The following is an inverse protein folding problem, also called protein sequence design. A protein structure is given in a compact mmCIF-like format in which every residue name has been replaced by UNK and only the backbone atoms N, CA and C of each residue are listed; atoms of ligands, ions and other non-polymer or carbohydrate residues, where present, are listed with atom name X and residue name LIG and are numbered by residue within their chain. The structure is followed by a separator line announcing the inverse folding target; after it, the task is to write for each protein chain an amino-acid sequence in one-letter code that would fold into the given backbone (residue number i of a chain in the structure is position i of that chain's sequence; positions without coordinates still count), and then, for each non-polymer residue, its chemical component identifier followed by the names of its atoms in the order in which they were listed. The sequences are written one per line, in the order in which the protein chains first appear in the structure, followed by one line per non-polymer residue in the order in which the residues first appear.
data_IF_947189898809
#
_entry.id   IF_947189898809
#
_cell.length_a   1.000
_cell.length_b   1.000
_cell.length_c   1.000
_cell.angle_alpha   90.00
_cell.angle_beta   90.00
_cell.angle_gamma   90.00
#
_symmetry.space_group_name_H-M   'P 1'
#
loop_
_entity.id
_entity.type
_entity.pdbx_description
1 polymer ?
#
# COMPACT_ATOMS: atom_id res chain seq x y z
N UNK A 1 -0.47 4.06 -14.90
CA UNK A 1 1.05 4.47 -14.49
C UNK A 1 1.49 5.92 -14.06
N UNK A 2 2.75 5.46 -13.11
CA UNK A 2 2.47 6.56 -12.73
C UNK A 2 3.35 8.03 -13.16
N UNK A 3 3.43 9.20 -13.43
CA UNK A 3 4.14 10.01 -13.86
C UNK A 3 5.91 10.17 -13.65
N UNK A 4 6.75 10.93 -14.06
CA UNK A 4 8.09 11.10 -13.99
C UNK A 4 8.64 11.57 -12.04
N UNK A 5 7.61 12.24 -11.66
CA UNK A 5 7.65 12.52 -10.17
C UNK A 5 6.54 11.63 -9.49
N UNK A 6 6.16 11.05 -10.03
CA UNK A 6 4.99 10.01 -9.01
C UNK A 6 6.10 8.79 -7.96
N UNK A 7 5.46 8.40 -6.88
CA UNK A 7 6.02 7.81 -5.83
C UNK A 7 4.66 6.79 -5.43
N UNK A 8 5.50 5.83 -5.30
CA UNK A 8 4.64 4.09 -4.48
C UNK A 8 5.33 4.04 -3.33
N UNK A 9 4.34 4.15 -2.12
CA UNK A 9 4.45 3.10 -0.86
C UNK A 9 4.23 1.80 -1.02
N UNK A 10 5.08 0.98 -0.88
CA UNK A 10 4.60 -0.80 -1.21
C UNK A 10 4.47 -1.03 0.34
N UNK A 11 3.75 -2.17 1.07
CA UNK A 11 3.99 -2.23 2.37
C UNK A 11 3.66 -3.79 2.11
N UNK A 12 4.65 -4.73 2.72
CA UNK A 12 4.54 -6.19 2.86
C UNK A 12 5.03 -6.60 4.25
N UNK A 13 4.31 -7.23 5.30
CA UNK A 13 4.69 -8.25 6.24
C UNK A 13 6.00 -9.15 5.45
N UNK A 14 5.55 -9.66 4.77
CA UNK A 14 6.87 -10.95 4.11
C UNK A 14 7.94 -10.15 3.18
N UNK A 15 8.98 -10.34 3.79
CA UNK A 15 10.66 -10.20 3.10
C UNK A 15 10.55 -10.36 2.01
N UNK A 16 10.69 -12.00 1.99
CA UNK A 16 10.94 -12.51 0.53
C UNK A 16 10.39 -12.33 -0.36
N UNK A 17 8.86 -12.05 -0.34
CA UNK A 17 7.58 -10.92 -1.32
C UNK A 17 8.73 -10.15 -1.94
N UNK A 18 8.55 -9.32 -1.08
CA UNK A 18 9.33 -7.59 -1.10
C UNK A 18 11.07 -7.60 -1.37
N UNK A 19 11.92 -8.68 -1.09
CA UNK A 19 12.89 -9.15 -1.89
C UNK A 19 13.07 -9.15 -3.03
N UNK A 20 11.91 -10.04 -3.86
CA UNK A 20 11.67 -10.33 -5.13
C UNK A 20 11.00 -9.26 -6.07
N UNK A 21 10.11 -8.38 -5.10
CA UNK A 21 9.78 -7.05 -5.34
C UNK A 21 10.85 -6.44 -6.10
N UNK A 22 11.63 -5.66 -5.24
CA UNK A 22 12.58 -4.30 -5.09
C UNK A 22 13.34 -5.26 -6.55
N UNK A 23 13.83 -6.56 -6.27
CA UNK A 23 14.83 -7.02 -7.70
C UNK A 23 13.98 -6.86 -9.11
N UNK A 24 12.99 -6.88 -8.94
CA UNK A 24 11.97 -6.49 -10.38
C UNK A 24 11.64 -5.21 -10.48
N UNK A 25 11.55 -4.46 -9.47
CA UNK A 25 11.47 -2.84 -9.76
C UNK A 25 12.93 -2.04 -10.33
N UNK A 26 14.09 -2.65 -9.82
CA UNK A 26 15.42 -2.14 -10.59
C UNK A 26 15.54 -2.59 -12.08
N UNK A 27 15.06 -4.00 -12.06
CA UNK A 27 15.16 -4.58 -13.67
C UNK A 27 14.32 -3.61 -14.62
N UNK A 28 13.10 -3.99 -14.07
CA UNK A 28 12.09 -2.09 -14.74
C UNK A 28 12.83 -1.20 -14.68
N UNK A 29 13.51 -0.49 -14.22
CA UNK A 29 14.03 0.79 -14.35
C UNK A 29 13.31 1.75 -13.18
N UNK A 30 12.36 1.12 -12.30
CA UNK A 30 11.20 2.46 -11.52
C UNK A 30 11.76 2.66 -10.47
N UNK A 31 12.64 1.62 -9.76
CA UNK A 31 13.48 1.46 -8.28
C UNK A 31 13.15 2.77 -7.31
N UNK A 32 13.45 3.93 -8.23
CA UNK A 32 13.82 5.23 -8.07
C UNK A 32 12.17 5.85 -7.33
N UNK A 33 11.22 5.39 -8.19
CA UNK A 33 9.96 5.38 -7.63
C UNK A 33 9.27 5.28 -6.43
N UNK A 34 9.77 3.82 -6.03
CA UNK A 34 8.93 2.88 -5.00
C UNK A 34 9.87 2.91 -3.83
N UNK A 35 8.79 3.26 -2.57
CA UNK A 35 9.83 3.03 -1.28
C UNK A 35 8.83 1.21 -0.93
N UNK A 36 9.54 0.51 -0.83
CA UNK A 36 9.17 -0.94 -0.26
C UNK A 36 9.42 -1.19 1.26
N UNK A 37 8.60 -0.81 2.16
CA UNK A 37 8.52 -1.10 3.68
C UNK A 37 7.86 -2.79 3.73
N UNK A 38 8.93 -3.45 4.47
CA UNK A 38 8.51 -4.62 5.52
C UNK A 38 8.45 -4.75 6.76
N UNK A 39 6.83 -4.79 7.06
CA UNK A 39 6.19 -4.49 8.63
C UNK A 39 4.76 -4.47 8.40
N UNK A 40 4.13 -4.58 9.52
CA UNK A 40 2.49 -4.23 9.51
C UNK A 40 2.10 -3.18 9.48
N UNK A 41 1.53 -3.65 7.79
CA UNK A 41 0.72 -2.26 7.18
C UNK A 41 0.09 -1.26 8.06
N UNK A 42 -0.51 -1.35 9.11
CA UNK A 42 -0.88 -0.53 9.93
C UNK A 42 0.04 0.39 10.49
N UNK A 43 1.33 -0.20 10.86
CA UNK A 43 1.99 0.89 11.59
C UNK A 43 3.09 1.61 10.36
N UNK A 44 3.01 0.74 9.25
CA UNK A 44 3.84 1.74 8.26
C UNK A 44 2.49 2.69 7.86
N UNK A 45 1.41 2.49 7.77
CA UNK A 45 0.65 3.68 7.40
C UNK A 45 0.31 4.89 8.23
N UNK A 46 0.36 4.41 9.86
CA UNK A 46 0.46 5.57 10.85
C UNK A 46 1.61 6.22 10.60
N UNK A 47 2.67 5.60 10.37
CA UNK A 47 4.03 6.37 10.60
C UNK A 47 3.93 7.40 9.19
N UNK A 48 3.41 6.83 8.03
CA UNK A 48 2.79 7.44 6.90
C UNK A 48 2.82 9.06 7.16
N UNK A 49 1.43 8.65 7.82
CA UNK A 49 0.70 9.72 8.35
C UNK A 49 1.26 10.66 9.74
N UNK A 50 2.05 10.25 9.72
CA UNK A 50 3.09 11.18 10.89
C UNK A 50 3.88 12.08 9.84
N UNK A 51 4.56 11.55 9.26
CA UNK A 51 5.76 11.76 8.26
C UNK A 51 5.32 12.69 7.35
N UNK A 52 4.05 12.54 6.75
CA UNK A 52 3.41 13.50 5.48
C UNK A 52 2.15 13.93 5.60
N UNK A 53 2.00 14.35 6.61
CA UNK A 53 0.26 14.51 6.93
C UNK A 53 -0.58 13.99 5.80
N UNK A 54 -1.73 14.35 6.61
CA UNK A 54 -3.34 14.33 5.82
C UNK A 54 -2.73 14.41 4.21
N UNK A 55 -3.56 13.81 3.56
CA UNK A 55 -4.44 14.02 2.36
C UNK A 55 -2.98 14.20 1.25
N UNK A 56 -1.97 13.46 1.34
CA UNK A 56 -0.30 13.39 1.02
C UNK A 56 -0.73 12.29 -0.21
N UNK A 57 -1.54 11.01 -0.55
CA UNK A 57 -2.07 10.31 -1.50
C UNK A 57 -2.87 10.53 -2.08
N UNK A 58 -2.64 10.39 -3.32
CA UNK A 58 -4.09 10.54 -4.33
C UNK A 58 -4.88 9.17 -4.51
N UNK A 59 -4.19 8.17 -4.57
CA UNK A 59 -4.66 6.79 -4.53
C UNK A 59 -3.80 5.56 -3.59
N UNK A 60 -5.05 4.81 -3.10
CA UNK A 60 -4.17 3.78 -2.43
C UNK A 60 -4.95 2.22 -2.86
N UNK A 61 -4.46 1.30 -2.90
CA UNK A 61 -4.80 -0.42 -3.32
C UNK A 61 -4.68 -1.28 -1.95
N UNK A 62 -5.89 -2.05 -1.48
CA UNK A 62 -5.43 -2.70 -0.26
C UNK A 62 -5.99 -4.02 -1.34
N UNK A 63 -4.84 -5.10 -1.13
CA UNK A 63 -4.82 -6.31 -0.97
C UNK A 63 -4.08 -6.70 0.05
N UNK A 64 -4.70 -7.17 0.83
CA UNK A 64 -3.91 -7.67 1.93
C UNK A 64 -4.90 -8.53 2.80
N UNK A 65 -4.66 -8.69 4.37
CA UNK A 65 -5.61 -9.80 4.90
C UNK A 65 -6.54 -8.40 5.52
N UNK A 66 -8.21 -9.57 5.56
CA UNK A 66 -9.44 -9.27 5.47
C UNK A 66 -9.43 -8.53 6.71
N UNK A 67 -8.78 -9.19 7.76
CA UNK A 67 -8.86 -8.62 9.30
C UNK A 67 -8.40 -7.08 9.30
N UNK A 68 -7.55 -6.48 8.47
CA UNK A 68 -7.21 -5.22 8.61
C UNK A 68 -7.65 -4.09 7.92
N UNK A 69 -8.41 -4.80 6.77
CA UNK A 69 -9.39 -4.07 5.72
C UNK A 69 -9.79 -2.37 6.48
N UNK A 70 -10.62 -2.70 7.77
CA UNK A 70 -11.26 -1.28 8.56
C UNK A 70 -10.48 -0.32 9.35
N UNK A 71 -9.12 -1.37 9.51
CA UNK A 71 -8.25 -1.04 9.97
C UNK A 71 -6.82 0.25 8.53
N UNK A 72 -7.01 -0.58 7.96
CA UNK A 72 -6.39 0.07 6.19
C UNK A 72 -7.08 1.68 6.15
N UNK A 73 -8.31 1.36 6.10
CA UNK A 73 -9.33 2.00 5.48
C UNK A 73 -9.34 3.38 6.31
N UNK A 74 -9.75 2.98 7.81
CA UNK A 74 -9.63 4.71 8.37
C UNK A 74 -8.40 5.46 8.35
N UNK A 75 -7.42 4.40 8.11
CA UNK A 75 -5.89 5.46 8.28
C UNK A 75 -5.85 6.11 6.78
N UNK A 76 -6.20 5.62 5.71
CA UNK A 76 -6.22 6.11 4.31
C UNK A 76 -6.74 6.93 3.50
N UNK A 77 -8.41 7.21 4.76
CA UNK A 77 -9.59 7.99 5.06
C UNK A 77 -8.71 9.54 4.84
N UNK A 78 -7.72 9.31 5.80
CA UNK A 78 -6.62 10.81 6.38
C UNK A 78 -5.56 10.61 5.47
N UNK A 79 -4.78 9.72 5.07
CA UNK A 79 -3.93 10.25 4.03
C UNK A 79 -4.34 10.32 2.47
N UNK A 80 -5.21 10.10 1.73
CA UNK A 80 -5.81 10.29 0.34
C UNK A 80 -6.36 10.94 0.86
N UNK A 81 -6.31 12.17 -0.26
CA UNK A 81 -6.60 13.60 -0.47
C UNK A 81 -7.94 12.98 -0.89
N UNK A 82 -9.08 14.63 -0.67
CA UNK A 82 -10.63 14.55 -1.25
C UNK A 82 -10.47 14.39 -2.80
N UNK A 83 -10.94 13.76 -3.11
CA UNK A 83 -11.34 13.24 -4.79
C UNK A 83 -9.97 12.05 -4.94
N UNK A 84 -9.46 11.71 -4.05
CA UNK A 84 -8.50 10.39 -4.68
C UNK A 84 -9.26 9.32 -4.59
N UNK A 85 -8.73 8.05 -4.64
CA UNK A 85 -9.11 7.01 -4.75
C UNK A 85 -8.81 5.59 -3.78
N UNK A 86 -9.55 5.08 -3.12
CA UNK A 86 -8.91 4.06 -2.37
C UNK A 86 -9.93 2.27 -2.82
N UNK A 87 -9.06 1.32 -3.57
CA UNK A 87 -9.43 0.47 -4.01
C UNK A 87 -9.51 -0.78 -2.94
N UNK A 88 -10.46 -1.41 -2.59
CA UNK A 88 -10.24 -2.32 -1.55
C UNK A 88 -10.51 -3.18 -2.68
N UNK A 89 -9.64 -4.56 -2.79
CA UNK A 89 -9.69 -6.33 -3.70
C UNK A 89 -9.28 -7.03 -2.48
N UNK A 90 -10.99 -8.01 -2.66
CA UNK A 90 -10.67 -9.11 -1.86
C UNK A 90 -10.77 -10.27 -3.05
N UNK A 91 -9.56 -11.09 -2.58
CA UNK A 91 -9.16 -12.54 -3.11
C UNK A 91 -10.66 -13.34 -2.90
N UNK A 92 -10.89 -13.61 -3.91
CA UNK A 92 -12.10 -15.07 -3.84
C UNK A 92 -11.75 -16.19 -3.39
N UNK A 93 -11.71 -15.84 -1.98
CA UNK A 93 -11.40 -17.26 -1.26
C UNK A 93 -12.55 -18.05 -1.26
N UNK A 94 -12.72 -19.27 -2.01
CA UNK A 94 -13.42 -20.45 -1.99
C UNK A 94 -13.78 -21.11 -0.70
N UNK A 95 -13.61 -20.15 0.58
CA UNK A 95 -14.42 -20.98 1.85
C UNK A 95 -14.88 -19.92 2.94
N UNK A 96 -16.10 -19.72 2.72
CA UNK A 96 -16.87 -19.11 3.78
C UNK A 96 -18.16 -20.02 3.26
N UNK A 97 -18.44 -21.38 2.95
CA UNK A 97 -19.85 -22.01 3.22
C UNK A 97 -20.03 -23.34 4.61
N UNK A 98 -19.92 -23.08 5.87
CA UNK A 98 -20.18 -23.97 6.87
C UNK A 98 -21.56 -23.20 7.07
#
# INVERSE_FOLDING_TARGET
ALPEDGYLLALDVDQRTMAVARKYWELAGVAHKVEGVVGPAAMSLQDALQREGPNSYDFAFIDADKQGYDTYYEILLRLVRPGGLIVIVSGLSRQQWH
#
